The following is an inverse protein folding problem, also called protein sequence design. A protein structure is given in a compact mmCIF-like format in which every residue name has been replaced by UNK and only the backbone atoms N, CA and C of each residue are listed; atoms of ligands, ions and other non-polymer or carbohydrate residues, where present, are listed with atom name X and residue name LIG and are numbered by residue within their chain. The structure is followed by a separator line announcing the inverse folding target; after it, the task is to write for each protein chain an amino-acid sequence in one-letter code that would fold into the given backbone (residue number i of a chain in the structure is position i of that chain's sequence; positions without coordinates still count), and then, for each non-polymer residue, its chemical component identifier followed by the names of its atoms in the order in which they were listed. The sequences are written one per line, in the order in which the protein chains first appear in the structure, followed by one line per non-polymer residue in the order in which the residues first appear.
data_IF_146263278236
#
_entry.id   IF_146263278236
#
_cell.length_a   1.000
_cell.length_b   1.000
_cell.length_c   1.000
_cell.angle_alpha   90.00
_cell.angle_beta   90.00
_cell.angle_gamma   90.00
#
_symmetry.space_group_name_H-M   'P 1'
#
loop_
_entity.id
_entity.type
_entity.pdbx_description
1 polymer ?
#
# COMPACT_ATOMS: atom_id res chain seq x y z
N UNK A 1 -1.84 2.21 -21.15
CA UNK A 1 -3.47 1.76 -21.37
C UNK A 1 -3.87 0.67 -20.00
N UNK A 2 -4.52 0.73 -19.35
CA UNK A 2 -4.54 -0.18 -17.81
C UNK A 2 -5.23 -1.52 -18.20
N UNK A 3 -4.77 -1.89 -19.39
CA UNK A 3 -5.56 -2.99 -19.42
C UNK A 3 -5.15 -4.82 -18.89
N UNK A 4 -4.14 -4.80 -18.34
CA UNK A 4 -3.38 -5.97 -17.58
C UNK A 4 -3.20 -5.73 -16.19
N UNK A 5 -3.56 -6.99 -15.68
CA UNK A 5 -3.22 -6.68 -14.38
C UNK A 5 -1.81 -6.23 -13.80
N UNK A 6 -0.85 -6.68 -14.49
CA UNK A 6 0.16 -6.33 -13.94
C UNK A 6 0.84 -4.72 -14.20
N UNK A 7 0.24 -4.39 -14.90
CA UNK A 7 0.30 -3.40 -14.82
C UNK A 7 -0.44 -1.71 -13.67
N UNK A 8 -2.01 -2.29 -13.71
CA UNK A 8 -2.66 -1.86 -12.39
C UNK A 8 -2.34 -1.83 -11.30
N UNK A 9 -1.37 -3.09 -11.19
CA UNK A 9 -0.18 -4.20 -10.14
C UNK A 9 0.70 -2.72 -9.67
N UNK A 10 1.35 -2.41 -10.80
CA UNK A 10 2.54 -1.46 -10.85
C UNK A 10 2.03 0.04 -10.52
N UNK A 11 0.92 0.59 -11.14
CA UNK A 11 0.32 1.68 -10.74
C UNK A 11 -0.44 1.90 -9.26
N UNK A 12 -0.69 0.93 -8.49
CA UNK A 12 -1.17 0.64 -7.57
C UNK A 12 0.29 0.77 -6.48
N UNK A 13 1.24 0.41 -7.02
CA UNK A 13 2.20 0.46 -6.00
C UNK A 13 2.92 1.80 -5.95
N UNK A 14 3.35 2.47 -7.52
CA UNK A 14 3.72 3.87 -7.24
C UNK A 14 2.63 4.66 -6.56
N UNK A 15 1.28 4.62 -6.30
CA UNK A 15 0.60 5.53 -5.74
C UNK A 15 0.74 5.32 -4.11
N UNK A 16 1.33 4.07 -3.82
CA UNK A 16 1.46 3.76 -2.41
C UNK A 16 2.72 3.78 -1.91
N UNK A 17 3.65 3.97 -2.80
CA UNK A 17 4.78 4.92 -2.74
C UNK A 17 4.59 6.49 -2.47
N UNK A 18 3.63 7.05 -2.68
CA UNK A 18 4.13 8.36 -2.99
C UNK A 18 2.46 8.58 -1.87
N UNK A 19 1.99 7.98 -0.86
CA UNK A 19 1.18 8.00 -0.08
C UNK A 19 0.02 8.63 -0.23
N UNK A 20 -0.51 8.01 -1.45
CA UNK A 20 -1.76 8.32 -2.11
C UNK A 20 -2.79 7.03 -1.84
N UNK A 21 -4.37 7.76 -1.86
CA UNK A 21 -5.39 6.84 -1.75
C UNK A 21 -5.64 6.69 -3.20
N UNK A 22 -6.26 5.40 -3.82
CA UNK A 22 -6.29 4.81 -5.17
C UNK A 22 -7.76 4.06 -4.99
N UNK A 23 -8.42 3.94 -6.21
CA UNK A 23 -9.37 3.66 -6.05
C UNK A 23 -9.93 3.06 -8.16
N UNK A 24 -9.85 1.81 -8.08
CA UNK A 24 -10.13 1.44 -9.80
C UNK A 24 -11.64 1.93 -10.39
N UNK A 25 -11.81 2.31 -11.19
CA UNK A 25 -12.69 2.88 -12.14
C UNK A 25 -12.54 1.76 -13.46
N UNK A 26 -13.39 1.01 -13.23
CA UNK A 26 -14.23 0.02 -14.33
C UNK A 26 -15.25 0.36 -15.40
N UNK A 27 -14.81 0.96 -16.72
CA UNK A 27 -16.13 1.39 -17.82
C UNK A 27 -16.31 -0.10 -18.25
N UNK A 28 -17.32 -0.76 -17.96
CA UNK A 28 -17.59 -1.82 -18.50
C UNK A 28 -18.66 -1.77 -19.85
N UNK A 29 -18.19 -2.39 -21.01
CA UNK A 29 -18.72 -2.03 -22.47
C UNK A 29 -18.51 -3.44 -23.17
N UNK A 30 -19.84 -3.35 -23.89
CA UNK A 30 -19.59 -5.09 -24.88
C UNK A 30 -18.64 -4.63 -26.38
N UNK A 31 -17.69 -5.70 -26.56
CA UNK A 31 -16.62 -5.37 -27.74
C UNK A 31 -17.46 -4.74 -28.75
N UNK A 32 -18.82 -4.98 -29.27
CA UNK A 32 -19.58 -4.68 -30.51
C UNK A 32 -19.60 -3.42 -30.67
N UNK A 33 -20.07 -2.42 -28.97
CA UNK A 33 -20.51 -1.00 -29.02
C UNK A 33 -19.33 -0.33 -28.88
N UNK A 34 -17.87 -0.85 -28.50
CA UNK A 34 -16.36 -0.36 -28.41
C UNK A 34 -16.37 -0.20 -30.02
N UNK A 35 -16.73 -1.62 -30.98
CA UNK A 35 -15.79 -1.77 -32.46
C UNK A 35 -17.17 -0.51 -33.12
N UNK A 36 -17.84 -0.06 -32.80
CA UNK A 36 -19.18 0.82 -33.36
C UNK A 36 -18.66 2.25 -32.88
N UNK A 37 -18.29 2.80 -32.04
CA UNK A 37 -17.24 3.82 -31.16
C UNK A 37 -15.90 4.03 -32.01
N UNK A 38 -15.40 3.21 -32.26
CA UNK A 38 -14.18 2.86 -33.09
C UNK A 38 -14.20 3.58 -34.57
N UNK A 39 -15.70 3.14 -35.21
CA UNK A 39 -15.38 2.89 -36.59
C UNK A 39 -16.31 4.56 -36.57
N UNK A 40 -16.69 5.50 -36.00
CA UNK A 40 -17.27 6.60 -35.76
C UNK A 40 -16.56 6.98 -35.41
N UNK A 41 -15.12 7.06 -34.98
CA UNK A 41 -13.47 8.35 -34.78
C UNK A 41 -13.40 8.37 -36.24
N UNK A 42 -12.71 9.28 -36.44
CA UNK A 42 -11.68 10.29 -37.63
C UNK A 42 -10.35 9.25 -37.95
N UNK A 43 -10.26 8.85 -38.74
CA UNK A 43 -9.35 7.90 -39.52
C UNK A 43 -8.01 7.85 -38.61
N UNK A 44 -7.37 8.91 -38.61
CA UNK A 44 -6.14 9.08 -37.50
C UNK A 44 -5.97 8.96 -35.79
N UNK A 45 -7.49 8.90 -35.66
CA UNK A 45 -7.74 8.60 -34.16
C UNK A 45 -8.11 7.05 -33.88
N UNK A 46 -8.45 6.15 -35.09
CA UNK A 46 -9.37 4.68 -35.15
C UNK A 46 -8.14 3.95 -34.88
N UNK A 47 -8.60 3.20 -33.74
CA UNK A 47 -7.70 1.99 -33.36
C UNK A 47 -7.91 0.91 -35.19
N UNK A 48 -6.58 -0.06 -35.35
CA UNK A 48 -6.79 -0.81 -36.99
C UNK A 48 -8.19 -1.65 -36.69
N UNK A 49 -8.33 -2.12 -37.01
CA UNK A 49 -8.89 -3.42 -36.88
C UNK A 49 -8.10 -4.78 -35.63
N UNK A 50 -7.34 -5.27 -36.55
CA UNK A 50 -6.32 -6.18 -35.66
C UNK A 50 -5.86 -5.33 -34.70
N UNK A 51 -5.37 -4.13 -34.24
CA UNK A 51 -5.22 -3.76 -32.62
C UNK A 51 -6.26 -4.01 -31.80
N UNK A 52 -7.63 -3.52 -32.35
CA UNK A 52 -8.56 -3.82 -31.08
C UNK A 52 -9.20 -5.23 -30.75
N UNK A 53 -9.12 -5.93 -31.60
CA UNK A 53 -9.24 -7.64 -31.41
C UNK A 53 -8.10 -7.78 -30.66
N UNK A 54 -6.95 -7.65 -30.95
CA UNK A 54 -6.06 -8.04 -30.30
C UNK A 54 -6.11 -7.60 -28.58
N UNK A 55 -6.20 -6.65 -29.21
CA UNK A 55 -6.75 -5.33 -27.23
C UNK A 55 -7.54 -6.48 -26.62
N UNK A 56 -9.32 -6.87 -26.74
CA UNK A 56 -9.68 -7.91 -26.11
C UNK A 56 -9.55 -8.95 -26.21
N UNK A 57 -8.97 -9.31 -27.34
CA UNK A 57 -8.33 -10.92 -26.32
C UNK A 57 -7.30 -10.74 -24.82
N UNK A 58 -6.33 -9.72 -24.94
CA UNK A 58 -5.44 -9.82 -24.27
C UNK A 58 -6.12 -8.98 -23.03
N UNK A 59 -7.11 -8.67 -23.15
CA UNK A 59 -7.89 -7.74 -21.87
C UNK A 59 -8.07 -8.04 -20.59
N UNK A 60 -7.61 -7.95 -19.19
CA UNK A 60 -7.94 -8.83 -18.00
C UNK A 60 -8.81 -7.89 -17.22
N UNK A 61 -10.11 -8.39 -16.70
CA UNK A 61 -10.89 -7.44 -15.77
C UNK A 61 -10.98 -7.35 -14.79
N UNK A 62 -10.54 -5.94 -13.79
CA UNK A 62 -10.23 -5.64 -12.69
C UNK A 62 -11.17 -6.73 -11.86
N UNK A 63 -10.78 -7.25 -10.82
CA UNK A 63 -11.06 -7.89 -9.57
C UNK A 63 -11.10 -7.08 -8.06
N UNK A 64 -12.36 -7.00 -7.66
CA UNK A 64 -12.54 -6.19 -6.21
C UNK A 64 -11.93 -7.13 -5.09
N UNK A 65 -11.55 -8.58 -5.38
CA UNK A 65 -11.06 -9.16 -4.68
C UNK A 65 -9.82 -9.09 -4.29
N UNK A 66 -9.24 -8.55 -5.24
CA UNK A 66 -7.77 -8.44 -5.05
C UNK A 66 -7.57 -7.21 -5.04
N UNK A 67 -6.37 -6.54 -3.88
CA UNK A 67 -6.25 -4.95 -3.23
C UNK A 67 -5.70 -4.20 -3.96
N UNK A 68 -4.93 -4.80 -5.56
CA UNK A 68 -4.77 -3.79 -5.75
C UNK A 68 -5.58 -2.79 -7.08
N UNK A 69 -6.63 -3.67 -6.95
CA UNK A 69 -8.08 -3.14 -8.32
C UNK A 69 -8.80 -2.96 -6.96
N UNK A 70 -8.93 -2.77 -5.85
CA UNK A 70 -9.78 -2.99 -4.47
C UNK A 70 -9.57 -1.19 -4.05
N UNK A 71 -10.35 -0.66 -3.64
CA UNK A 71 -11.96 -0.40 -4.22
C UNK A 71 -12.69 -0.19 -5.48
N UNK A 72 -13.25 -1.07 -5.95
CA UNK A 72 -13.55 -1.37 -7.56
C UNK A 72 -15.11 -0.81 -7.87
N UNK A 73 -14.85 -0.08 -8.75
CA UNK A 73 -16.50 0.63 -8.68
C UNK A 73 -16.74 0.56 -10.55
N UNK A 74 -17.99 -0.26 -10.75
CA UNK A 74 -17.85 -0.30 -12.63
C UNK A 74 -19.48 -0.05 -12.89
N UNK A 75 -18.41 0.90 -13.92
CA UNK A 75 -19.77 1.52 -14.59
C UNK A 75 -20.00 0.62 -15.99
N UNK A 76 -21.57 0.09 -15.78
CA UNK A 76 -21.68 -0.48 -17.23
C UNK A 76 -22.34 0.64 -18.61
N UNK A 77 -21.80 0.76 -19.35
CA UNK A 77 -22.10 1.10 -20.27
C UNK A 77 -23.52 1.08 -20.85
N UNK A 78 -24.58 2.06 -20.46
CA UNK A 78 -26.12 1.71 -20.98
C UNK A 78 -26.60 3.14 -22.28
N UNK A 79 -27.25 2.88 -23.12
CA UNK A 79 -27.60 3.77 -24.01
C UNK A 79 -28.07 5.30 -22.96
N UNK A 80 -28.69 4.67 -22.15
CA UNK A 80 -29.40 6.25 -21.24
C UNK A 80 -28.19 7.16 -21.25
N UNK A 81 -26.67 6.90 -20.76
CA UNK A 81 -25.84 7.65 -20.40
C UNK A 81 -25.17 8.38 -21.56
N UNK A 82 -25.70 8.62 -22.97
CA UNK A 82 -25.63 8.55 -24.04
C UNK A 82 -26.60 10.02 -24.21
N UNK A 83 -27.92 10.01 -23.66
CA UNK A 83 -29.03 10.78 -23.89
C UNK A 83 -29.07 12.39 -23.13
N UNK A 84 -27.58 12.40 -23.47
CA UNK A 84 -27.36 14.27 -23.57
C UNK A 84 -27.08 14.87 -24.47
N UNK A 85 -27.66 14.38 -26.01
CA UNK A 85 -27.47 15.47 -26.71
C UNK A 85 -28.41 17.23 -26.58
N UNK A 86 -26.99 17.98 -26.64
CA UNK A 86 -28.15 19.77 -26.74
C UNK A 86 -29.17 19.97 -27.59
N UNK A 87 -30.32 19.79 -26.32
CA UNK A 87 -31.21 20.35 -26.67
C UNK A 87 -31.37 22.19 -26.79
N UNK A 88 -31.20 22.44 -27.87
CA UNK A 88 -30.82 24.21 -27.56
C UNK A 88 -32.23 25.04 -26.96
N UNK A 89 -32.36 25.49 -25.84
CA UNK A 89 -33.28 25.93 -24.97
C UNK A 89 -32.42 26.58 -24.41
N UNK A 90 -32.23 27.89 -24.77
CA UNK A 90 -32.06 29.47 -23.96
C UNK A 90 -32.94 28.90 -22.85
N UNK A 91 -31.94 29.25 -21.57
CA UNK A 91 -32.83 28.98 -20.23
C UNK A 91 -31.67 29.03 -18.55
N UNK A 92 -31.51 30.13 -18.45
CA UNK A 92 -31.00 30.00 -17.17
C UNK A 92 -31.38 28.87 -16.24
N UNK A 93 -31.21 27.67 -16.03
CA UNK A 93 -30.61 26.79 -14.87
C UNK A 93 -30.00 25.57 -14.68
N UNK A 94 -29.28 26.28 -13.71
CA UNK A 94 -28.38 25.56 -13.44
C UNK A 94 -27.57 24.10 -13.79
N UNK A 95 -26.45 23.42 -13.89
CA UNK A 95 -26.12 22.42 -14.37
C UNK A 95 -25.85 21.66 -13.58
N UNK A 96 -27.13 20.92 -13.13
CA UNK A 96 -27.32 19.86 -12.51
C UNK A 96 -26.79 18.33 -12.75
N UNK A 97 -25.90 18.01 -12.73
CA UNK A 97 -24.80 17.56 -13.09
C UNK A 97 -25.51 15.86 -13.43
N UNK A 98 -25.11 15.08 -14.65
CA UNK A 98 -25.68 13.42 -14.86
C UNK A 98 -25.77 12.52 -13.61
N UNK A 99 -24.96 12.77 -12.86
CA UNK A 99 -24.73 12.09 -11.71
C UNK A 99 -26.29 11.23 -10.96
N UNK A 100 -27.33 12.18 -10.61
CA UNK A 100 -28.28 11.81 -10.47
C UNK A 100 -29.20 10.77 -11.01
N UNK A 101 -28.96 10.76 -12.21
CA UNK A 101 -29.87 9.70 -13.38
C UNK A 101 -29.39 8.09 -12.85
N UNK A 102 -28.43 7.82 -12.58
CA UNK A 102 -27.76 6.37 -12.31
C UNK A 102 -28.23 6.07 -11.38
N UNK A 103 -29.67 5.48 -11.12
CA UNK A 103 -29.70 4.07 -10.38
C UNK A 103 -29.25 2.97 -10.58
N UNK A 104 -28.70 2.28 -9.74
CA UNK A 104 -28.49 0.71 -10.10
C UNK A 104 -27.18 -0.13 -10.48
N UNK A 105 -25.76 1.06 -9.87
CA UNK A 105 -24.43 0.56 -10.04
C UNK A 105 -24.21 0.17 -9.12
N UNK A 106 -23.60 -1.17 -9.54
CA UNK A 106 -23.00 -1.99 -8.28
C UNK A 106 -21.59 -1.86 -7.86
N UNK A 107 -21.37 -1.38 -6.99
CA UNK A 107 -19.84 -1.71 -5.81
C UNK A 107 -19.59 -3.05 -5.58
N UNK A 108 -18.88 -3.39 -5.85
CA UNK A 108 -18.47 -4.93 -5.15
C UNK A 108 -17.28 -4.39 -4.01
N UNK A 109 -17.69 -4.50 -2.86
CA UNK A 109 -16.82 -4.83 -2.20
C UNK A 109 -15.87 -5.66 -1.84
N UNK A 110 -15.24 -5.91 -0.99
CA UNK A 110 -14.08 -6.69 -0.82
C UNK A 110 -14.46 -8.11 -0.28
N UNK A 111 -15.90 -8.10 -0.13
CA UNK A 111 -16.20 -9.71 0.60
C UNK A 111 -17.26 -10.21 -0.49
N UNK A 112 -17.65 -9.69 -1.71
CA UNK A 112 -17.84 -10.50 -2.71
C UNK A 112 -19.50 -10.97 -2.61
N UNK A 113 -20.20 -10.22 -1.33
CA UNK A 113 -21.14 -10.83 -1.33
C UNK A 113 -22.26 -9.27 -1.73
N UNK A 114 -23.72 -10.06 -2.19
CA UNK A 114 -24.62 -8.76 -2.63
C UNK A 114 -25.21 -8.23 -1.46
N UNK A 115 -25.68 -7.40 -1.41
CA UNK A 115 -26.69 -6.35 -0.81
C UNK A 115 -27.86 -6.67 -1.52
N UNK A 116 -28.71 -7.61 -1.41
CA UNK A 116 -29.55 -7.81 -2.40
C UNK A 116 -30.86 -6.53 -1.42
N UNK A 117 -31.12 -5.53 -1.89
CA UNK A 117 -32.21 -4.47 -1.79
C UNK A 117 -33.64 -4.97 -2.81
N UNK A 118 -34.07 -6.09 -2.44
CA UNK A 118 -35.46 -6.59 -3.26
C UNK A 118 -36.17 -5.57 -2.41
N UNK A 119 -36.71 -4.90 -2.84
CA UNK A 119 -38.32 -4.15 -1.87
C UNK A 119 -39.17 -5.55 -2.07
N UNK A 120 -39.42 -5.76 -0.75
CA UNK A 120 -41.03 -6.77 -0.43
C UNK A 120 -41.94 -6.82 -0.80
N UNK A 121 -43.25 -7.24 -1.66
CA UNK A 121 -44.26 -6.63 -1.83
C UNK A 121 -45.49 -6.52 -0.72
N UNK A 122 -46.28 -5.54 -1.21
CA UNK A 122 -48.08 -5.60 -0.14
C UNK A 122 -47.71 -4.72 0.96
N UNK A 123 -48.48 -3.78 1.09
CA UNK A 123 -50.05 -3.32 1.35
C UNK A 123 -50.38 -2.47 1.51
N UNK A 124 -51.47 -2.22 0.72
CA UNK A 124 -52.43 -1.05 0.38
C UNK A 124 -52.24 0.53 0.79
N UNK A 125 -52.40 1.06 -0.60
CA UNK A 125 -53.63 2.29 -0.39
C UNK A 125 -54.15 2.70 0.84
N UNK A 126 -53.92 4.32 0.83
CA UNK A 126 -55.52 5.31 0.64
C UNK A 126 -54.65 6.70 1.29
N UNK A 127 -54.65 7.82 0.43
CA UNK A 127 -54.99 9.07 1.15
C UNK A 127 -56.20 9.92 0.87
N UNK A 128 -56.44 10.96 1.65
CA UNK A 128 -56.56 11.67 2.65
C UNK A 128 -57.22 12.04 3.38
N UNK A 129 -57.08 12.14 4.72
CA UNK A 129 -58.34 13.40 5.12
C UNK A 129 -57.48 14.05 6.69
N UNK A 130 -57.86 15.48 6.42
CA UNK A 130 -57.64 16.87 7.38
C UNK A 130 -59.13 17.21 7.97
N UNK A 131 -59.44 18.31 8.30
CA UNK A 131 -58.74 18.39 9.75
C UNK A 131 -59.48 18.23 11.18
N UNK A 132 -58.95 18.83 12.25
CA UNK A 132 -59.60 19.58 13.51
C UNK A 132 -58.57 19.84 14.65
N UNK A 133 -58.59 21.03 14.98
CA UNK A 133 -57.73 22.22 16.06
C UNK A 133 -57.57 21.54 17.79
N UNK A 134 -56.99 21.63 18.62
CA UNK A 134 -56.83 22.01 19.22
C UNK A 134 -55.35 21.88 20.75
N UNK A 135 -54.78 22.94 20.62
CA UNK A 135 -54.30 23.30 21.91
C UNK A 135 -53.24 21.74 23.14
N UNK A 136 -51.76 22.60 22.85
CA UNK A 136 -51.12 22.35 23.97
C UNK A 136 -49.80 22.13 23.69
N UNK A 137 -49.09 23.98 23.70
CA UNK A 137 -48.22 24.52 24.63
C UNK A 137 -47.25 23.74 25.47
N UNK A 138 -45.57 23.55 24.85
CA UNK A 138 -45.19 23.46 25.29
C UNK A 138 -43.50 24.38 24.93
N UNK A 139 -42.83 25.66 24.90
CA UNK A 139 -42.04 26.10 24.44
C UNK A 139 -40.83 25.28 24.64
N UNK A 140 -40.29 25.18 23.40
CA UNK A 140 -38.49 25.06 22.96
C UNK A 140 -37.86 26.21 22.30
N UNK A 141 -37.40 26.78 23.37
CA UNK A 141 -35.61 27.35 23.17
C UNK A 141 -35.33 27.35 21.57
N UNK A 142 -35.26 28.78 21.42
CA UNK A 142 -34.56 29.05 20.23
C UNK A 142 -33.20 28.79 19.90
N UNK A 143 -32.60 27.99 19.30
CA UNK A 143 -30.83 27.92 19.22
C UNK A 143 -30.84 28.08 17.91
N UNK A 144 -30.30 29.03 17.39
CA UNK A 144 -30.08 29.76 16.43
C UNK A 144 -28.68 29.58 15.60
N UNK A 145 -28.42 28.36 14.98
CA UNK A 145 -27.69 27.93 13.99
C UNK A 145 -28.01 27.30 13.25
N UNK A 146 -28.99 27.27 12.08
CA UNK A 146 -29.71 27.33 10.85
C UNK A 146 -28.98 27.50 9.72
N UNK A 147 -27.38 27.60 9.93
CA UNK A 147 -26.87 27.81 8.24
C UNK A 147 -27.27 26.70 7.59
N UNK A 148 -27.94 27.41 6.53
CA UNK A 148 -28.63 26.80 4.89
C UNK A 148 -27.10 25.92 4.80
N UNK A 149 -26.77 24.46 4.62
CA UNK A 149 -26.08 23.85 3.95
C UNK A 149 -26.66 23.56 2.24
N UNK A 150 -26.76 24.00 1.41
CA UNK A 150 -27.16 23.56 0.20
C UNK A 150 -27.33 22.02 -0.18
N UNK A 151 -27.91 21.11 -0.06
CA UNK A 151 -28.20 19.70 -0.41
C UNK A 151 -27.79 19.43 -1.66
N UNK A 152 -25.94 19.42 -1.79
CA UNK A 152 -25.21 18.73 -2.98
C UNK A 152 -25.83 16.94 -3.24
N UNK A 153 -26.71 16.78 -3.42
CA UNK A 153 -27.21 15.47 -4.08
C UNK A 153 -26.38 15.46 -4.29
N UNK A 154 -24.75 14.74 -4.37
CA UNK A 154 -24.16 14.08 -5.35
C UNK A 154 -24.99 12.37 -5.62
N UNK A 155 -24.44 12.00 -6.69
CA UNK A 155 -24.89 10.65 -7.12
C UNK A 155 -24.13 9.48 -5.75
N UNK A 156 -24.77 8.43 -5.56
CA UNK A 156 -24.26 7.36 -5.09
C UNK A 156 -22.75 6.75 -5.43
N UNK A 157 -23.21 7.03 -6.71
CA UNK A 157 -21.26 6.83 -7.48
C UNK A 157 -20.39 7.81 -7.43
N UNK A 158 -21.17 9.41 -7.29
CA UNK A 158 -19.95 10.73 -6.97
C UNK A 158 -19.80 10.37 -5.54
N UNK A 159 -20.96 10.21 -4.45
CA UNK A 159 -20.28 9.48 -3.05
C UNK A 159 -19.58 8.58 -3.02
N UNK A 160 -19.46 7.63 -3.67
CA UNK A 160 -18.93 6.39 -3.29
C UNK A 160 -16.87 7.19 -3.79
N UNK A 161 -17.11 7.33 -5.17
CA UNK A 161 -15.62 7.96 -5.57
C UNK A 161 -14.54 8.63 -4.49
N UNK A 162 -15.71 9.68 -3.86
CA UNK A 162 -15.54 10.99 -3.11
C UNK A 162 -15.28 9.79 -1.72
N UNK A 163 -15.83 8.77 -1.13
CA UNK A 163 -15.68 8.35 -0.15
C UNK A 163 -14.73 7.60 -0.69
N UNK A 164 -14.10 7.10 -1.51
CA UNK A 164 -12.97 5.71 -1.68
C UNK A 164 -11.55 6.98 -1.49
N UNK A 165 -11.59 7.94 -2.36
CA UNK A 165 -10.80 8.77 -2.40
C UNK A 165 -10.23 9.78 -1.01
N UNK A 166 -11.47 10.02 -0.76
CA UNK A 166 -11.22 10.94 0.38
C UNK A 166 -11.12 9.99 2.52
N UNK A 167 -11.89 9.40 2.41
CA UNK A 167 -12.41 8.54 3.51
C UNK A 167 -11.67 7.11 3.34
N UNK A 168 -11.57 6.86 2.41
CA UNK A 168 -10.66 5.10 2.15
C UNK A 168 -9.58 4.97 3.01
N UNK A 169 -9.68 3.56 3.31
CA UNK A 169 -8.06 3.44 3.84
C UNK A 169 -6.88 3.64 2.86
N UNK A 170 -6.02 4.50 3.72
CA UNK A 170 -4.99 4.59 3.67
C UNK A 170 -4.33 3.05 3.77
N UNK A 171 -4.09 2.40 3.38
CA UNK A 171 -3.08 1.24 3.36
C UNK A 171 -1.82 1.70 3.70
N UNK A 172 -1.14 1.14 4.99
CA UNK A 172 0.64 1.87 5.13
C UNK A 172 1.62 1.29 3.79
N UNK A 173 2.42 1.58 3.83
CA UNK A 173 3.19 1.35 2.78
C UNK A 173 3.63 0.05 3.56
N UNK A 174 4.18 -1.14 2.21
CA UNK A 174 4.89 -2.24 2.91
C UNK A 174 5.77 -1.99 3.78
N UNK A 175 5.99 -2.55 5.30
CA UNK A 175 7.05 -1.89 6.29
C UNK A 175 8.57 -2.01 5.44
N UNK A 176 8.59 -2.35 4.61
CA UNK A 176 9.75 -2.74 3.98
C UNK A 176 10.28 -1.82 3.34
N UNK A 177 9.03 -0.66 2.73
CA UNK A 177 9.36 1.09 1.97
C UNK A 177 8.88 1.25 3.02
N UNK A 178 8.75 1.44 3.98
CA UNK A 178 8.64 2.48 5.05
C UNK A 178 10.20 3.16 4.64
N UNK A 179 10.49 4.49 4.42
CA UNK A 179 11.18 4.97 4.77
C UNK A 179 11.31 5.36 5.86
N UNK A 180 12.09 4.52 6.73
CA UNK A 180 11.90 5.04 8.16
C UNK A 180 11.68 6.10 9.11
N UNK A 181 11.28 6.68 9.69
CA UNK A 181 12.12 7.79 10.45
C UNK A 181 13.22 6.97 11.08
N UNK A 182 14.28 7.47 11.60
CA UNK A 182 16.35 6.97 11.71
C UNK A 182 16.25 6.69 12.83
N UNK A 183 15.69 5.53 13.19
CA UNK A 183 15.87 4.91 14.40
C UNK A 183 15.46 3.56 14.11
N UNK A 184 16.71 3.11 14.72
CA UNK A 184 16.75 1.17 14.22
C UNK A 184 17.37 0.80 13.22
N UNK A 185 17.41 1.32 11.80
CA UNK A 185 17.59 0.85 10.83
C UNK A 185 19.31 1.33 10.60
N UNK A 186 19.82 1.95 11.27
CA UNK A 186 21.40 2.43 11.48
C UNK A 186 22.04 1.21 12.14
N UNK A 187 21.09 1.10 13.34
CA UNK A 187 21.88 -0.22 14.25
C UNK A 187 22.48 -1.40 13.66
N UNK A 188 21.35 -2.16 13.19
CA UNK A 188 21.56 -3.51 12.58
C UNK A 188 22.36 -3.06 11.53
N UNK A 189 22.40 -2.45 10.44
CA UNK A 189 23.17 -2.31 9.71
C UNK A 189 24.59 -1.69 9.79
N UNK A 190 24.59 -1.20 10.91
CA UNK A 190 25.86 -0.94 11.56
C UNK A 190 26.21 -2.11 11.94
N UNK A 191 25.99 -2.54 12.83
CA UNK A 191 25.90 -4.31 13.08
C UNK A 191 26.29 -5.75 12.58
N UNK A 192 25.77 -5.35 11.25
CA UNK A 192 25.84 -6.09 10.57
C UNK A 192 27.50 -5.81 9.58
N UNK A 193 28.02 -4.83 9.09
CA UNK A 193 29.12 -4.82 8.21
C UNK A 193 30.02 -4.61 9.36
N UNK A 194 30.01 -4.26 10.48
CA UNK A 194 31.51 -4.15 11.52
C UNK A 194 31.43 -5.68 11.63
N UNK A 195 30.12 -6.56 12.19
CA UNK A 195 30.95 -7.80 12.54
C UNK A 195 31.12 -8.84 11.62
N UNK A 196 30.84 -8.22 10.32
CA UNK A 196 32.32 -8.57 8.61
C UNK A 196 33.12 -8.14 8.55
N UNK A 197 33.47 -7.01 9.08
CA UNK A 197 34.64 -6.45 8.79
C UNK A 197 35.56 -7.13 9.78
N UNK A 198 35.53 -6.96 11.05
CA UNK A 198 35.91 -7.85 12.65
C UNK A 198 36.08 -9.76 12.05
N UNK A 199 34.89 -9.78 11.25
CA UNK A 199 35.39 -11.69 10.82
C UNK A 199 36.34 -11.54 9.82
N UNK A 200 36.04 -10.72 8.72
CA UNK A 200 37.00 -10.98 7.65
C UNK A 200 38.45 -10.53 8.22
N UNK A 201 38.99 -9.63 8.77
CA UNK A 201 40.03 -9.13 9.14
C UNK A 201 40.43 -10.21 10.51
N UNK A 202 39.93 -11.18 11.14
CA UNK A 202 40.36 -12.18 11.88
C UNK A 202 40.86 -13.44 11.20
N UNK A 203 39.96 -13.34 10.25
CA UNK A 203 40.24 -14.94 9.13
C UNK A 203 41.67 -14.63 8.79
N UNK A 204 42.05 -12.82 8.30
CA UNK A 204 43.20 -12.81 7.38
C UNK A 204 44.19 -13.26 8.34
N UNK A 205 44.06 -12.40 9.30
CA UNK A 205 45.17 -12.72 10.29
C UNK A 205 45.45 -14.48 10.61
N UNK A 206 44.41 -15.19 10.66
CA UNK A 206 44.40 -16.62 11.09
C UNK A 206 44.76 -17.51 9.92
N UNK A 207 44.61 -16.54 8.32
CA UNK A 207 45.51 -17.49 6.99
C UNK A 207 47.03 -16.96 7.30
N UNK A 208 47.51 -15.81 7.45
CA UNK A 208 48.92 -15.65 7.78
C UNK A 208 49.30 -16.35 9.06
N UNK A 209 48.98 -16.12 10.04
CA UNK A 209 49.59 -16.97 11.41
C UNK A 209 49.81 -18.75 10.99
N UNK A 210 50.77 -19.01 11.11
CA UNK A 210 51.91 -20.01 10.77
C UNK A 210 51.01 -21.14 12.04
N UNK A 211 50.61 -20.45 13.09
CA UNK A 211 50.39 -21.15 14.68
C UNK A 211 48.98 -20.58 14.46
N UNK A 212 47.92 -21.75 14.49
CA UNK A 212 46.43 -21.32 14.89
C UNK A 212 46.33 -21.39 16.39
N UNK A 213 46.68 -21.52 17.12
CA UNK A 213 46.22 -21.45 18.49
C UNK A 213 46.84 -20.69 19.05
N UNK A 214 46.73 -20.13 20.38
CA UNK A 214 47.14 -18.87 21.29
C UNK A 214 46.52 -17.71 20.74
N UNK A 215 47.74 -16.62 21.58
CA UNK A 215 47.18 -15.16 21.36
C UNK A 215 47.31 -14.47 19.75
N UNK A 216 46.04 -14.24 18.63
CA UNK A 216 46.40 -13.87 17.70
C UNK A 216 45.94 -11.98 17.67
N UNK A 217 46.49 -11.63 17.42
CA UNK A 217 46.22 -9.81 17.54
C UNK A 217 45.81 -9.93 16.09
N UNK A 218 45.27 -8.82 15.76
CA UNK A 218 44.77 -8.19 14.38
C UNK A 218 44.52 -7.09 14.36
N UNK A 219 44.84 -6.42 12.90
CA UNK A 219 43.99 -5.29 13.30
C UNK A 219 42.90 -5.42 12.74
N UNK A 220 42.00 -4.67 12.78
CA UNK A 220 40.82 -4.02 12.01
C UNK A 220 40.39 -2.63 11.17
N UNK A 221 39.97 -2.31 9.71
CA UNK A 221 39.33 -0.68 10.04
C UNK A 221 38.20 -0.53 9.96
N UNK A 222 37.32 0.09 10.77
CA UNK A 222 35.82 -0.01 11.24
C UNK A 222 35.23 0.70 9.88
N UNK A 223 34.30 0.25 9.13
CA UNK A 223 33.54 0.61 8.16
C UNK A 223 33.05 1.89 7.91
N UNK A 224 32.49 2.15 9.01
CA UNK A 224 31.67 3.31 9.10
C UNK A 224 32.27 4.81 9.65
N UNK A 225 33.03 4.08 10.70
CA UNK A 225 33.96 5.62 11.34
C UNK A 225 35.29 5.54 10.75
N UNK A 226 35.98 4.39 9.86
CA UNK A 226 37.53 4.58 9.09
C UNK A 226 38.68 4.48 10.15
N UNK A 227 38.21 3.95 11.25
CA UNK A 227 38.87 3.75 12.92
C UNK A 227 39.73 2.87 12.61
N UNK A 228 41.07 2.73 12.42
CA UNK A 228 42.06 1.70 12.63
C UNK A 228 41.71 1.08 14.37
N UNK A 229 41.43 -0.10 14.36
CA UNK A 229 41.18 -0.73 15.88
C UNK A 229 41.74 -1.83 15.82
N UNK A 230 42.93 -2.17 16.79
CA UNK A 230 43.80 -4.08 16.71
C UNK A 230 42.84 -4.38 17.92
N UNK A 231 42.38 -5.75 17.47
CA UNK A 231 41.53 -6.71 18.43
C UNK A 231 42.58 -8.06 18.69
N UNK A 232 42.38 -8.63 19.98
CA UNK A 232 42.97 -9.74 20.19
C UNK A 232 41.69 -10.71 20.59
N UNK A 233 42.08 -12.45 20.56
CA UNK A 233 41.76 -13.32 20.50
C UNK A 233 42.12 -14.36 20.83
N UNK A 234 42.61 -14.86 22.20
CA UNK A 234 43.03 -16.12 22.62
C UNK A 234 41.85 -17.82 22.10
N UNK A 235 43.14 -18.34 21.32
CA UNK A 235 42.44 -19.68 21.00
C UNK A 235 43.42 -20.44 21.79
N UNK A 236 42.09 -21.39 22.60
CA UNK A 236 42.92 -22.87 23.04
C UNK A 236 43.23 -23.56 22.44
N UNK A 237 44.24 -24.44 23.05
CA UNK A 237 44.86 -25.15 22.29
C UNK A 237 43.93 -26.80 22.23
N UNK A 238 43.98 -27.18 21.07
CA UNK A 238 43.07 -28.21 20.02
C UNK A 238 41.45 -27.56 19.76
N UNK A 239 41.39 -26.21 19.76
CA UNK A 239 40.65 -25.99 18.62
C UNK A 239 40.99 -25.32 17.68
N UNK A 240 39.93 -25.43 16.34
CA UNK A 240 40.50 -25.16 15.67
C UNK A 240 39.15 -23.89 14.58
N UNK A 241 39.76 -22.80 14.61
CA UNK A 241 38.51 -21.65 13.63
C UNK A 241 38.92 -21.73 12.36
N UNK A 242 37.94 -22.15 11.54
CA UNK A 242 37.11 -22.24 10.36
C UNK A 242 36.48 -20.92 10.46
N UNK A 243 36.27 -20.51 8.68
CA UNK A 243 35.57 -19.89 8.27
C UNK A 243 34.07 -20.29 8.50
N UNK A 244 33.37 -22.08 8.34
CA UNK A 244 32.25 -22.18 8.79
C UNK A 244 31.75 -21.61 10.45
N UNK A 245 32.89 -21.92 11.67
CA UNK A 245 32.73 -21.31 12.71
C UNK A 245 32.79 -20.01 13.01
N UNK A 246 33.30 -19.35 12.46
CA UNK A 246 33.40 -17.92 12.69
C UNK A 246 32.08 -17.23 11.87
N UNK A 247 31.78 -17.81 10.58
CA UNK A 247 30.19 -17.40 10.29
C UNK A 247 28.90 -17.93 11.00
N UNK A 248 29.11 -19.00 11.33
CA UNK A 248 27.86 -19.80 12.58
C UNK A 248 27.73 -18.41 13.72
N UNK A 249 28.78 -18.67 14.72
CA UNK A 249 29.22 -16.99 15.18
C UNK A 249 28.21 -16.24 15.33
N UNK A 250 29.30 -15.20 14.24
CA UNK A 250 28.38 -13.98 13.79
C UNK A 250 26.49 -14.12 13.47
N UNK A 251 26.41 -15.02 12.64
CA UNK A 251 24.86 -15.39 12.74
C UNK A 251 23.78 -15.56 13.68
N UNK A 252 24.96 -16.11 14.97
CA UNK A 252 24.01 -16.12 16.49
C UNK A 252 23.62 -14.56 16.92
N UNK A 253 24.89 -14.42 16.80
CA UNK A 253 25.02 -13.00 17.14
C UNK A 253 24.57 -11.67 16.38
N UNK A 254 24.46 -12.02 15.48
CA UNK A 254 23.44 -10.76 14.82
C UNK A 254 21.82 -11.43 14.95
N UNK A 255 21.29 -12.51 15.08
CA UNK A 255 19.77 -13.02 15.40
C UNK A 255 19.72 -12.89 16.80
N UNK A 256 21.06 -12.79 17.62
CA UNK A 256 20.53 -12.25 18.89
C UNK A 256 20.22 -11.02 19.58
N UNK A 257 20.97 -10.02 18.69
CA UNK A 257 20.37 -8.70 18.44
C UNK A 257 19.01 -8.31 17.67
N UNK A 258 18.91 -8.53 16.55
CA UNK A 258 17.34 -8.66 15.87
C UNK A 258 16.63 -9.15 17.02
N UNK A 259 16.27 -9.98 17.52
CA UNK A 259 15.38 -10.29 18.01
C UNK A 259 15.70 -9.67 19.80
N UNK A 260 16.81 -9.63 20.41
CA UNK A 260 16.43 -8.22 21.44
C UNK A 260 15.90 -7.15 21.04
N UNK A 261 16.27 -6.35 20.26
CA UNK A 261 15.54 -4.98 19.26
C UNK A 261 14.27 -5.18 18.67
N UNK A 262 13.78 -6.30 18.05
CA UNK A 262 12.49 -6.54 18.08
C UNK A 262 11.61 -6.91 19.38
N UNK A 263 12.06 -7.34 20.95
CA UNK A 263 11.56 -7.37 22.03
C UNK A 263 11.52 -6.12 22.28
N UNK A 264 11.97 -4.90 22.08
CA UNK A 264 12.00 -3.69 22.42
C UNK A 264 13.31 -3.86 23.85
N UNK A 265 14.06 -4.28 24.20
CA UNK A 265 15.32 -4.61 24.68
C UNK A 265 16.63 -4.71 23.65
N UNK A 266 16.62 -3.46 22.80
CA UNK A 266 17.77 -3.44 22.17
C UNK A 266 18.49 -2.50 22.85
N UNK A 267 19.91 -2.56 22.91
CA UNK A 267 20.93 -1.99 23.27
C UNK A 267 21.20 -0.45 22.90
N UNK A 268 20.90 0.34 23.88
CA UNK A 268 21.89 1.69 23.27
C UNK A 268 23.09 2.10 22.79
N UNK A 269 23.59 1.04 22.42
CA UNK A 269 25.47 0.92 21.82
C UNK A 269 24.83 0.99 20.57
N UNK A 270 25.50 2.40 19.90
CA UNK A 270 25.01 2.94 18.64
C UNK A 270 26.17 3.39 18.29
N UNK A 271 27.44 3.00 19.06
CA UNK A 271 28.72 3.30 18.54
C UNK A 271 29.15 1.98 17.89
N UNK A 272 30.19 2.28 16.68
CA UNK A 272 30.45 1.57 16.24
C UNK A 272 31.63 0.40 16.61
N UNK A 273 32.40 0.93 17.73
CA UNK A 273 33.73 0.67 18.15
C UNK A 273 33.13 -0.15 19.42
N UNK A 274 31.86 -0.21 20.19
CA UNK A 274 31.49 -1.11 20.92
C UNK A 274 30.68 -2.35 20.82
N UNK A 275 30.46 -2.19 19.19
CA UNK A 275 29.67 -3.24 18.72
C UNK A 275 30.67 -4.31 18.44
N UNK A 276 32.57 -3.48 17.40
CA UNK A 276 33.17 -4.61 17.32
C UNK A 276 34.02 -4.95 18.86
N UNK A 277 34.16 -4.29 19.40
CA UNK A 277 34.46 -4.99 21.08
C UNK A 277 33.59 -6.16 21.41
N UNK A 278 32.29 -5.93 21.33
CA UNK A 278 31.20 -6.66 22.17
C UNK A 278 31.14 -8.13 21.16
N UNK A 279 31.35 -7.97 19.67
CA UNK A 279 31.52 -9.12 19.02
C UNK A 279 33.27 -9.77 19.15
N UNK A 280 33.74 -9.41 19.69
CA UNK A 280 35.19 -10.37 19.88
C UNK A 280 35.71 -10.53 21.28
N UNK A 281 34.50 -10.30 22.22
CA UNK A 281 34.15 -10.58 23.35
C UNK A 281 33.33 -12.26 23.11
N UNK A 282 32.25 -11.75 22.12
CA UNK A 282 31.68 -12.80 22.12
C UNK A 282 31.79 -13.89 21.53
N UNK A 283 32.56 -13.78 20.20
CA UNK A 283 33.45 -15.05 19.62
C UNK A 283 34.48 -15.14 20.64
N UNK A 284 35.30 -14.99 21.71
CA UNK A 284 36.65 -15.62 22.80
C UNK A 284 35.45 -16.24 23.40
N UNK A 285 34.06 -15.47 23.90
CA UNK A 285 33.33 -16.47 24.63
C UNK A 285 33.30 -18.11 24.03
N UNK A 286 32.78 -17.95 23.00
CA UNK A 286 32.34 -19.02 22.38
C UNK A 286 33.26 -20.12 21.52
N UNK A 287 34.70 -19.65 21.38
CA UNK A 287 35.38 -20.75 20.94
C UNK A 287 35.78 -21.44 22.21
#
# INVERSE_FOLDING_TARGET
MNYIKGFRYQLYCAAREAGVRTCTIHIANIPANCLAYNAKLAPESRYKEETIQNLFTRYEEPNSSVRWDSPLIVFPWCDSLVSTQHDGGTGDQGMRGLAHKLQGLRVLGNDGEEQDTRPDPVQQARSPERPDLSAAVHAERIDSSQAAKGDHSWSRIADDIWTAITKGDLKPVHAAVKTATPTSTNFLHILEITTTAVLTSLLSALNDSQTRCGAVSFPCVLPNTGKACVFAINIPMGKTINVGVLQRLKRQYTTMHKQANAAGRGSSVTHEDEIAESFVKYVQGAI
#
